data_IF_445904167874
#
_entry.id   IF_445904167874
#
_cell.length_a   1.000
_cell.length_b   1.000
_cell.length_c   1.000
_cell.angle_alpha   90.00
_cell.angle_beta   90.00
_cell.angle_gamma   90.00
#
_symmetry.space_group_name_H-M   'P 1'
#
loop_
_entity.id
_entity.type
_entity.pdbx_description
1 polymer ?
#
# COMPACT_ATOMS: atom_id res chain seq x y z
N UNK A 1 -11.09 18.11 -9.13
CA UNK A 1 -11.39 18.05 -7.71
C UNK A 1 -12.02 16.68 -7.89
N UNK A 2 -11.69 15.54 -6.86
CA UNK A 2 -11.92 14.23 -6.68
C UNK A 2 -13.40 14.15 -6.02
N UNK A 3 -14.38 13.11 -6.35
CA UNK A 3 -15.72 12.81 -5.60
C UNK A 3 -15.65 12.42 -4.33
N UNK A 4 -15.74 12.71 -3.17
CA UNK A 4 -16.10 12.14 -1.89
C UNK A 4 -17.10 11.90 -1.45
N UNK A 5 -18.36 12.41 -1.60
CA UNK A 5 -19.59 11.78 -1.52
C UNK A 5 -20.46 11.49 -2.20
N UNK A 6 -21.87 10.53 -2.29
CA UNK A 6 -22.82 10.29 -3.20
C UNK A 6 -23.43 11.66 -3.49
N UNK A 7 -23.46 12.62 -2.66
CA UNK A 7 -24.31 13.98 -3.58
C UNK A 7 -23.63 14.87 -3.97
N UNK A 8 -22.04 14.88 -4.50
CA UNK A 8 -21.43 15.35 -5.09
C UNK A 8 -21.70 15.89 -6.46
N UNK A 9 -22.27 16.63 -6.96
CA UNK A 9 -22.89 17.53 -8.08
C UNK A 9 -22.25 16.90 -9.13
N UNK A 10 -20.86 16.15 -9.10
CA UNK A 10 -19.92 15.84 -10.29
C UNK A 10 -21.61 14.49 -10.88
N UNK A 11 -21.75 13.60 -9.57
CA UNK A 11 -22.70 12.79 -10.13
C UNK A 11 -23.76 12.74 -10.99
N UNK A 12 -24.41 14.41 -10.84
CA UNK A 12 -25.84 14.95 -11.47
C UNK A 12 -25.43 15.26 -12.67
N UNK A 13 -24.16 15.88 -12.97
CA UNK A 13 -23.98 16.22 -14.62
C UNK A 13 -23.15 14.66 -15.29
N UNK A 14 -23.07 13.42 -14.59
CA UNK A 14 -22.19 12.65 -15.13
C UNK A 14 -23.97 11.86 -15.48
N UNK A 15 -24.95 12.05 -14.89
CA UNK A 15 -25.97 11.20 -15.18
C UNK A 15 -26.43 12.01 -16.26
N UNK A 16 -26.90 13.17 -16.43
CA UNK A 16 -27.25 14.37 -17.38
C UNK A 16 -26.59 13.90 -18.48
N UNK A 17 -25.69 13.22 -18.98
CA UNK A 17 -24.51 14.08 -19.67
C UNK A 17 -23.98 14.95 -20.21
N UNK A 18 -23.65 15.56 -19.12
CA UNK A 18 -23.08 17.11 -19.23
C UNK A 18 -21.80 17.16 -19.06
N UNK A 19 -20.80 16.28 -18.89
CA UNK A 19 -19.78 15.91 -18.25
C UNK A 19 -18.62 15.28 -19.63
N UNK A 20 -17.67 16.14 -19.81
CA UNK A 20 -16.41 15.42 -21.09
C UNK A 20 -15.90 14.70 -20.49
N UNK A 21 -16.54 13.28 -20.74
CA UNK A 21 -15.39 12.13 -19.92
C UNK A 21 -13.99 11.53 -20.62
N UNK A 22 -13.70 12.25 -21.93
CA UNK A 22 -12.76 11.95 -22.54
C UNK A 22 -11.62 12.84 -21.73
N UNK A 23 -12.06 14.10 -21.70
CA UNK A 23 -11.55 15.13 -20.49
C UNK A 23 -10.40 14.44 -19.02
N UNK A 24 -11.86 14.00 -18.52
CA UNK A 24 -11.86 13.05 -17.05
C UNK A 24 -10.94 12.48 -17.32
N UNK A 25 -10.82 10.97 -18.50
CA UNK A 25 -9.99 10.46 -18.45
C UNK A 25 -8.13 10.61 -18.47
N UNK A 26 -8.53 11.68 -19.74
CA UNK A 26 -7.28 12.02 -19.82
C UNK A 26 -6.39 12.73 -18.39
N UNK A 27 -7.27 13.34 -17.75
CA UNK A 27 -6.59 14.14 -16.25
C UNK A 27 -5.95 12.94 -15.86
N UNK A 28 -7.01 11.82 -15.43
CA UNK A 28 -6.64 10.95 -14.96
C UNK A 28 -5.67 10.23 -15.27
N UNK A 29 -5.14 9.79 -16.30
CA UNK A 29 -4.17 9.18 -16.88
C UNK A 29 -2.61 9.80 -16.63
N UNK A 30 -2.71 11.48 -16.49
CA UNK A 30 -1.92 12.41 -16.27
C UNK A 30 -1.67 11.46 -14.58
N UNK A 31 -2.33 11.64 -14.14
CA UNK A 31 -2.41 11.42 -12.29
C UNK A 31 -1.66 10.32 -12.08
N UNK A 32 -2.17 9.68 -12.70
CA UNK A 32 -1.72 7.71 -12.52
C UNK A 32 -0.44 7.62 -13.35
N UNK A 33 0.22 8.31 -14.43
CA UNK A 33 1.37 8.16 -14.91
C UNK A 33 2.49 8.98 -14.35
N UNK A 34 2.08 10.53 -13.25
CA UNK A 34 3.07 10.84 -12.40
C UNK A 34 2.96 9.68 -10.91
N UNK A 35 1.84 9.33 -10.77
CA UNK A 35 1.86 8.04 -9.13
C UNK A 35 2.89 7.30 -9.84
N UNK A 36 2.91 6.62 -10.79
CA UNK A 36 3.84 5.40 -11.39
C UNK A 36 5.44 5.66 -11.14
N UNK A 37 5.74 7.01 -11.78
CA UNK A 37 6.75 7.61 -11.71
C UNK A 37 7.42 7.75 -10.44
N UNK A 38 6.75 8.81 -9.62
CA UNK A 38 6.84 9.25 -8.03
C UNK A 38 7.25 7.44 -7.41
N UNK A 39 6.10 6.59 -7.59
CA UNK A 39 6.56 5.34 -6.42
C UNK A 39 7.71 4.55 -7.38
N UNK A 40 8.29 4.07 -8.58
CA UNK A 40 8.91 3.84 -8.98
C UNK A 40 10.60 4.65 -8.30
N UNK A 41 10.73 5.55 -8.41
CA UNK A 41 11.92 6.23 -7.73
C UNK A 41 11.88 5.99 -6.15
N UNK A 42 10.75 6.07 -5.32
CA UNK A 42 10.46 6.07 -3.79
C UNK A 42 10.78 4.51 -3.77
N UNK A 43 10.44 3.46 -4.44
CA UNK A 43 10.80 1.94 -4.13
C UNK A 43 12.13 1.54 -4.07
N UNK A 44 12.88 2.27 -5.11
CA UNK A 44 14.25 2.10 -5.38
C UNK A 44 15.01 2.88 -4.21
N UNK A 45 14.90 3.64 -3.32
CA UNK A 45 15.21 4.25 -2.18
C UNK A 45 15.32 3.81 -1.08
N UNK A 46 13.59 3.25 -0.70
CA UNK A 46 13.27 3.07 0.59
C UNK A 46 12.53 1.80 0.94
N UNK A 47 12.40 1.04 -0.23
CA UNK A 47 11.93 -0.26 -0.30
C UNK A 47 13.28 -1.37 0.31
N UNK A 48 13.43 -2.35 1.03
CA UNK A 48 14.03 -3.25 1.58
C UNK A 48 13.59 -4.65 1.95
N UNK A 49 14.24 -5.96 1.54
CA UNK A 49 13.71 -7.36 2.01
C UNK A 49 13.54 -7.80 3.33
N UNK A 50 12.83 -8.49 3.68
CA UNK A 50 12.32 -8.75 4.77
C UNK A 50 11.84 -9.81 4.80
N UNK A 51 11.93 -10.69 6.13
CA UNK A 51 11.11 -12.37 6.26
C UNK A 51 10.69 -12.13 7.90
N UNK A 52 9.49 -13.03 7.54
CA UNK A 52 8.41 -12.81 8.66
C UNK A 52 7.99 -14.92 8.78
N UNK A 53 8.17 -15.48 9.70
CA UNK A 53 7.58 -16.59 9.73
C UNK A 53 7.96 -17.54 8.43
N UNK A 54 9.18 -17.86 7.50
CA UNK A 54 9.40 -18.17 6.47
C UNK A 54 8.72 -17.44 5.50
N UNK A 55 8.35 -16.40 5.37
CA UNK A 55 7.56 -15.68 4.12
C UNK A 55 8.64 -14.46 3.80
N UNK A 56 9.07 -14.75 2.43
CA UNK A 56 9.55 -13.48 2.07
C UNK A 56 8.95 -12.28 1.77
N UNK A 57 9.11 -10.88 2.38
CA UNK A 57 8.37 -10.28 2.54
C UNK A 57 9.71 -8.41 1.57
N UNK A 58 8.71 -7.70 0.48
CA UNK A 58 9.09 -6.40 0.52
C UNK A 58 8.86 -5.37 1.42
N UNK A 59 9.18 -4.53 2.18
CA UNK A 59 8.74 -3.48 2.96
C UNK A 59 9.22 -2.25 2.60
N UNK A 60 8.64 -1.41 3.04
CA UNK A 60 8.77 0.09 2.76
C UNK A 60 8.45 0.80 3.98
N UNK A 61 9.06 2.07 5.07
CA UNK A 61 8.84 2.81 5.73
C UNK A 61 8.04 4.28 5.03
N UNK A 62 6.81 4.41 4.55
CA UNK A 62 5.69 4.74 3.94
C UNK A 62 4.64 5.08 4.50
N UNK A 63 4.42 6.13 4.57
CA UNK A 63 2.64 6.82 5.12
C UNK A 63 1.87 6.83 3.65
N UNK A 64 0.96 6.60 4.11
CA UNK A 64 -0.08 6.23 2.90
C UNK A 64 0.42 5.69 2.35
N UNK A 65 1.43 4.74 1.79
CA UNK A 65 1.69 3.73 1.08
C UNK A 65 0.59 2.51 0.58
N UNK A 66 -0.33 2.52 -0.60
CA UNK A 66 -1.50 1.45 -1.11
C UNK A 66 -0.49 0.35 -1.22
N UNK A 67 -0.98 -0.48 -2.13
CA UNK A 67 -0.44 -2.02 -2.53
C UNK A 67 0.38 -1.77 -3.76
N UNK A 68 -0.29 -0.80 -4.60
CA UNK A 68 -0.01 -0.51 -5.57
C UNK A 68 1.40 0.36 -5.53
N UNK A 69 2.04 1.13 -4.47
CA UNK A 69 3.60 1.06 -4.12
C UNK A 69 4.07 0.35 -4.43
N UNK A 70 4.24 -0.94 -4.35
CA UNK A 70 5.20 -1.95 -4.47
C UNK A 70 5.22 -2.68 -6.20
N UNK A 71 4.26 -2.43 -6.98
CA UNK A 71 4.02 -2.84 -8.10
C UNK A 71 5.03 -2.10 -8.97
N UNK A 72 5.21 -1.19 -8.65
CA UNK A 72 6.82 -0.77 -9.25
C UNK A 72 8.51 -1.46 -8.65
N UNK A 73 8.19 -2.44 -7.53
CA UNK A 73 9.18 -3.36 -7.07
C UNK A 73 9.79 -4.19 -8.67
N UNK A 74 10.93 -4.21 -8.73
CA UNK A 74 11.51 -5.84 -10.05
C UNK A 74 10.65 -6.68 -9.23
N UNK A 75 10.27 -7.77 -9.95
CA UNK A 75 9.71 -9.26 -9.30
C UNK A 75 9.04 -9.42 -8.24
N UNK A 76 8.58 -8.09 -8.07
CA UNK A 76 7.87 -8.19 -6.82
C UNK A 76 6.46 -9.52 -6.62
N UNK A 77 6.41 -9.86 -7.77
CA UNK A 77 5.34 -11.37 -7.49
C UNK A 77 6.60 -12.53 -7.24
N UNK A 78 7.69 -12.30 -6.57
CA UNK A 78 8.57 -13.26 -5.88
C UNK A 78 8.35 -13.16 -4.34
N UNK A 79 7.60 -11.75 -4.28
CA UNK A 79 7.38 -11.92 -2.44
C UNK A 79 6.45 -12.43 -2.18
N UNK A 80 6.05 -12.99 -0.96
CA UNK A 80 5.33 -13.13 -0.23
C UNK A 80 4.21 -12.38 0.55
N UNK A 81 4.94 -11.48 0.94
CA UNK A 81 4.09 -9.89 1.51
C UNK A 81 4.59 -8.64 1.44
N UNK A 82 3.75 -8.17 1.01
CA UNK A 82 3.74 -6.32 0.78
C UNK A 82 3.90 -5.75 2.00
N UNK A 83 4.69 -5.10 2.76
CA UNK A 83 4.62 -4.42 4.08
C UNK A 83 4.98 -3.05 3.73
N UNK A 84 4.05 -1.84 4.50
CA UNK A 84 3.81 -0.82 3.74
C UNK A 84 3.96 -0.49 5.86
N UNK A 85 4.73 0.34 6.63
CA UNK A 85 4.67 0.66 7.59
C UNK A 85 4.94 1.86 8.26
N UNK A 86 4.46 2.87 8.91
CA UNK A 86 4.88 4.22 9.34
C UNK A 86 4.92 4.32 10.91
N UNK A 87 5.28 5.39 11.10
CA UNK A 87 5.05 5.97 12.43
C UNK A 87 3.63 6.84 12.81
N UNK A 88 2.98 6.70 13.35
CA UNK A 88 1.98 7.86 13.11
C UNK A 88 2.27 9.05 14.05
N UNK A 89 1.11 10.31 14.36
CA UNK A 89 1.25 11.41 15.11
C UNK A 89 1.51 11.20 16.54
N UNK A 90 1.50 9.44 17.30
CA UNK A 90 1.02 9.24 18.63
C UNK A 90 2.26 8.87 19.03
N UNK A 91 3.71 8.44 18.01
CA UNK A 91 4.77 8.03 18.29
C UNK A 91 4.52 5.76 18.57
N UNK A 92 3.39 5.50 17.61
CA UNK A 92 2.79 4.81 17.22
C UNK A 92 3.03 4.28 15.87
N UNK A 93 3.29 2.97 15.95
CA UNK A 93 3.51 1.97 14.42
C UNK A 93 2.36 1.83 13.98
N UNK A 94 1.79 1.96 12.16
CA UNK A 94 1.00 1.18 11.71
C UNK A 94 1.06 0.41 11.13
N UNK A 95 1.10 -0.54 10.28
CA UNK A 95 1.27 -1.80 9.63
C UNK A 95 0.29 -1.80 8.65
N UNK A 96 0.61 -2.39 7.37
CA UNK A 96 -0.13 -2.78 6.09
C UNK A 96 0.05 -3.79 5.39
N UNK A 97 -0.45 -4.65 5.59
CA UNK A 97 0.31 -6.55 4.51
C UNK A 97 -0.60 -6.59 3.34
N UNK A 98 -0.26 -6.81 2.63
CA UNK A 98 -0.68 -7.15 1.37
C UNK A 98 0.19 -8.11 0.66
N UNK A 99 -1.13 -9.23 0.06
CA UNK A 99 -0.65 -10.34 -0.73
C UNK A 99 -1.40 -10.62 -1.79
N UNK A 100 -0.62 -10.87 -3.22
CA UNK A 100 -1.43 -11.63 -4.26
C UNK A 100 -1.35 -12.29 -4.38
N UNK A 101 -0.47 -13.25 -3.91
CA UNK A 101 -0.49 -14.88 -3.86
C UNK A 101 -1.75 -15.91 -3.16
N UNK A 102 -2.03 -16.77 -3.50
CA UNK A 102 -2.84 -17.32 -2.82
C UNK A 102 -2.36 -18.51 -1.98
N UNK A 103 -3.53 -18.73 -1.26
CA UNK A 103 -3.15 -19.54 0.44
C UNK A 103 -1.74 -18.90 1.47
N UNK A 104 -1.86 -17.84 0.86
CA UNK A 104 -1.26 -16.67 2.20
C UNK A 104 -2.60 -15.84 2.47
N UNK A 105 -2.45 -15.86 3.80
CA UNK A 105 -3.28 -15.01 4.64
C UNK A 105 -3.11 -14.39 5.75
N UNK A 106 -2.78 -12.55 5.49
CA UNK A 106 -1.81 -11.83 5.49
C UNK A 106 -3.05 -11.16 7.05
N UNK A 107 -4.27 -11.68 7.07
CA UNK A 107 -5.22 -11.06 7.85
C UNK A 107 -4.60 -12.26 9.31
N UNK A 108 -4.21 -13.10 9.63
CA UNK A 108 -3.62 -13.68 10.18
C UNK A 108 -2.14 -13.14 11.04
N UNK A 109 -1.30 -12.76 9.81
CA UNK A 109 -0.05 -11.91 10.78
C UNK A 109 -0.58 -10.65 10.97
N UNK A 110 -1.48 -10.03 11.03
CA UNK A 110 -2.38 -8.79 11.37
C UNK A 110 -2.87 -8.95 13.10
N UNK A 111 -3.76 -10.29 12.95
CA UNK A 111 -4.15 -10.42 14.11
C UNK A 111 -3.00 -10.83 15.42
N UNK A 112 -2.10 -11.74 15.16
CA UNK A 112 -1.16 -11.67 15.96
C UNK A 112 -0.58 -10.36 16.55
N UNK A 113 -0.18 -9.20 15.94
CA UNK A 113 0.11 -7.97 16.41
C UNK A 113 -1.15 -7.38 17.01
N UNK A 114 -2.23 -7.90 16.93
CA UNK A 114 -3.22 -7.03 17.51
C UNK A 114 -3.87 -6.28 16.75
N UNK A 115 -3.94 -6.80 15.43
CA UNK A 115 -4.84 -5.93 14.28
C UNK A 115 -5.79 -7.12 13.64
N UNK A 116 -5.88 -6.79 12.26
CA UNK A 116 -6.74 -7.65 11.75
C UNK A 116 -7.35 -7.23 9.94
N UNK A 117 -8.08 -7.74 9.37
CA UNK A 117 -8.65 -7.73 8.08
C UNK A 117 -8.88 -8.55 7.51
N UNK A 118 -8.70 -8.29 5.69
CA UNK A 118 -8.78 -9.65 4.98
C UNK A 118 -7.89 -10.45 4.47
N UNK A 119 -7.78 -11.76 3.83
CA UNK A 119 -6.64 -12.35 3.74
C UNK A 119 -5.77 -12.02 2.82
N UNK A 120 -5.96 -11.18 1.82
CA UNK A 120 -5.28 -10.44 0.63
C UNK A 120 -5.05 -8.82 1.21
N UNK A 121 -5.40 -8.18 2.19
CA UNK A 121 -5.24 -7.30 2.93
C UNK A 121 -5.77 -6.80 4.09
N UNK A 122 -5.03 -6.98 5.13
CA UNK A 122 -4.56 -6.50 6.69
C UNK A 122 -3.92 -5.33 6.91
N UNK A 123 -4.06 -5.14 8.42
CA UNK A 123 -3.06 -4.02 9.12
C UNK A 123 -3.15 -4.33 10.63
N UNK A 124 -2.39 -3.69 11.15
CA UNK A 124 -1.83 -3.88 12.78
C UNK A 124 -1.34 -2.17 13.05
N UNK A 125 -2.26 -1.23 13.85
CA UNK A 125 -2.30 -0.33 13.78
C UNK A 125 -2.16 0.06 16.03
N UNK A 126 -1.33 0.98 15.81
CA UNK A 126 -1.18 1.79 17.68
C UNK A 126 0.01 0.76 18.43
N UNK A 127 0.93 0.34 17.45
CA UNK A 127 1.75 -0.96 17.94
C UNK A 127 2.92 -0.01 18.77
N UNK A 128 3.12 -0.50 19.69
CA UNK A 128 4.04 0.66 20.92
C UNK A 128 5.61 0.44 20.12
N UNK A 129 6.15 -0.37 19.47
CA UNK A 129 7.37 -0.58 19.05
C UNK A 129 7.45 -1.41 17.54
N UNK A 130 8.14 -0.60 16.76
CA UNK A 130 9.09 -1.52 15.69
C UNK A 130 8.69 -3.05 15.42
N UNK A 131 7.85 -3.81 14.68
CA UNK A 131 8.48 -5.40 15.32
C UNK A 131 9.95 -5.32 14.50
N UNK A 132 10.80 -6.20 14.91
CA UNK A 132 12.04 -6.97 15.02
C UNK A 132 12.56 -7.18 13.06
N UNK A 133 11.61 -7.85 12.29
CA UNK A 133 11.54 -8.10 11.15
C UNK A 133 11.78 -6.84 10.26
N UNK A 134 11.23 -5.64 10.72
CA UNK A 134 11.17 -4.51 10.23
C UNK A 134 12.58 -3.22 10.27
N UNK A 135 12.81 -3.64 11.58
CA UNK A 135 14.15 -2.85 11.87
C UNK A 135 15.56 -3.60 11.30
N UNK A 136 15.56 -5.11 10.53
CA UNK A 136 16.65 -5.62 9.99
C UNK A 136 16.34 -5.55 8.90
N UNK A 137 16.37 -4.55 8.20
CA UNK A 137 15.67 -4.61 6.25
C UNK A 137 17.54 -5.68 6.39
N UNK A 138 17.55 -6.82 5.41
CA UNK A 138 18.63 -7.03 4.75
C UNK A 138 18.68 -5.93 4.06
N UNK A 139 19.93 -5.11 3.87
CA UNK A 139 20.56 -4.49 2.97
C UNK A 139 20.54 -4.78 1.81
N UNK A 140 19.98 -4.71 0.55
CA UNK A 140 20.30 -5.73 -1.02
C UNK A 140 21.76 -5.29 -1.31
N UNK A 141 23.12 -5.88 -0.65
CA UNK A 141 24.08 -5.54 -1.37
C UNK A 141 24.37 -5.47 -3.26
#
# INVERSE_FOLDING_TARGET
MGTNKPDDEIWVKLFNNELDIAAIVEKGEAILSWIKMRNFRLVRSIAFESEINGLKCICANMPQGYSDFFDSVENVMDYDVRINFFMNGHNKWNLSFYTYKDGIDVSKLAASMGGGGHVKAAGASNLAELPEFLRKGKNAE
#
